data_IF_302348952283
#
_entry.id   IF_302348952283
#
_cell.length_a   1.000
_cell.length_b   1.000
_cell.length_c   1.000
_cell.angle_alpha   90.00
_cell.angle_beta   90.00
_cell.angle_gamma   90.00
#
_symmetry.space_group_name_H-M   'P 1'
#
loop_
_entity.id
_entity.type
_entity.pdbx_description
1 polymer ?
#
# COMPACT_ATOMS: atom_id res chain seq x y z
N UNK A 1 6.17 3.20 0.93
CA UNK A 1 6.84 3.40 -0.38
C UNK A 1 7.24 1.92 -0.83
N UNK A 2 7.46 1.56 -2.31
CA UNK A 2 6.99 0.16 -2.65
C UNK A 2 8.80 0.26 -3.02
N UNK A 3 9.10 -1.23 -2.76
CA UNK A 3 10.75 -1.52 -3.00
C UNK A 3 10.75 -2.80 -3.65
N UNK A 4 11.84 -2.92 -5.08
CA UNK A 4 12.28 -4.28 -5.50
C UNK A 4 10.90 -4.67 -6.15
N UNK A 5 9.56 -3.91 -6.67
CA UNK A 5 8.35 -4.74 -7.53
C UNK A 5 8.79 -4.57 -8.28
N UNK A 6 9.17 -5.68 -9.54
CA UNK A 6 9.36 -5.43 -10.91
C UNK A 6 7.85 -4.95 -11.60
N UNK A 7 6.91 -4.74 -11.47
CA UNK A 7 5.63 -4.39 -11.90
C UNK A 7 4.96 -3.24 -11.36
N UNK A 8 3.68 -3.43 -11.72
CA UNK A 8 2.45 -2.10 -11.33
C UNK A 8 1.77 -2.78 -10.48
N UNK A 9 1.34 -2.28 -8.91
CA UNK A 9 0.47 -2.35 -8.16
C UNK A 9 -0.68 -1.80 -8.72
N UNK A 10 -1.90 -2.23 -8.26
CA UNK A 10 -3.11 -1.77 -9.23
C UNK A 10 -4.28 -1.64 -8.03
N UNK A 11 -5.01 -0.90 -7.71
CA UNK A 11 -6.24 -1.06 -7.06
C UNK A 11 -6.57 -2.70 -6.99
N UNK A 12 -7.17 -3.53 -6.34
CA UNK A 12 -7.52 -4.41 -6.18
C UNK A 12 -6.07 -5.94 -6.04
N UNK A 13 -5.14 -5.24 -6.01
CA UNK A 13 -3.63 -5.94 -5.77
C UNK A 13 -3.51 -6.59 -3.93
N UNK A 14 -3.48 -8.14 -3.90
CA UNK A 14 -3.60 -8.80 -2.65
C UNK A 14 -2.12 -9.31 -2.46
N UNK A 15 -1.11 -8.68 -1.55
CA UNK A 15 -0.29 -8.96 -1.06
C UNK A 15 -0.56 -9.56 0.22
N UNK A 16 0.52 -10.62 0.56
CA UNK A 16 0.96 -10.64 2.45
C UNK A 16 1.20 -9.76 2.95
N UNK A 17 0.43 -9.22 4.52
CA UNK A 17 1.26 -8.52 5.00
C UNK A 17 1.58 -8.86 6.34
N UNK A 18 3.06 -8.92 6.41
CA UNK A 18 3.74 -9.54 7.63
C UNK A 18 4.00 -7.68 8.59
N UNK A 19 3.06 -8.00 9.81
CA UNK A 19 2.68 -7.46 11.35
C UNK A 19 2.87 -7.27 12.26
N UNK A 20 4.18 -7.67 13.32
CA UNK A 20 4.42 -8.19 14.14
C UNK A 20 4.61 -9.70 13.80
N UNK A 21 3.74 -10.81 14.71
CA UNK A 21 3.88 -11.87 14.59
C UNK A 21 2.94 -12.61 13.29
N UNK A 22 2.11 -11.63 12.80
CA UNK A 22 0.42 -11.75 11.95
C UNK A 22 1.26 -11.62 10.65
N UNK A 23 1.02 -12.67 9.96
CA UNK A 23 1.26 -13.12 8.33
C UNK A 23 -0.13 -13.15 7.68
N UNK A 24 -0.80 -12.76 6.98
CA UNK A 24 -2.07 -12.32 6.61
C UNK A 24 -2.35 -11.71 5.22
N UNK A 25 -2.82 -12.58 4.06
CA UNK A 25 -3.23 -11.54 2.67
C UNK A 25 -3.77 -10.72 3.07
N UNK A 26 -3.41 -9.15 2.54
CA UNK A 26 -4.31 -8.11 2.73
C UNK A 26 -4.95 -7.89 0.83
N UNK A 27 -6.00 -7.19 0.77
CA UNK A 27 -6.32 -6.30 -0.54
C UNK A 27 -6.27 -5.11 -1.01
N UNK A 28 -5.58 -4.37 -1.33
CA UNK A 28 -5.55 -3.28 -1.46
C UNK A 28 -6.70 -2.69 -2.14
N UNK A 29 -7.63 -2.31 -1.30
CA UNK A 29 -8.95 -1.56 -1.85
C UNK A 29 -8.60 -0.36 -2.34
N UNK A 30 -8.26 0.62 -2.00
CA UNK A 30 -7.87 2.04 -2.68
C UNK A 30 -6.43 2.62 -2.68
N UNK A 31 -6.14 3.12 -4.09
CA UNK A 31 -4.80 3.83 -4.07
C UNK A 31 -5.48 5.03 -3.62
N UNK A 32 -5.55 5.87 -2.52
CA UNK A 32 -5.87 6.96 -2.28
C UNK A 32 -4.57 8.38 -3.04
N UNK A 33 -4.02 7.82 -2.51
CA UNK A 33 -2.56 9.55 -2.78
C UNK A 33 -1.36 8.61 -3.42
N UNK A 34 -0.52 9.55 -4.06
CA UNK A 34 0.45 8.83 -4.00
C UNK A 34 1.64 10.25 -3.70
N UNK A 35 2.68 10.43 -3.22
CA UNK A 35 3.05 11.25 -2.48
C UNK A 35 5.26 11.13 -2.77
N UNK A 36 4.99 12.19 -2.55
CA UNK A 36 6.58 12.69 -2.70
C UNK A 36 7.49 11.65 -1.84
N UNK A 37 8.52 11.21 -1.91
CA UNK A 37 8.93 10.33 -0.87
C UNK A 37 9.46 11.06 -0.33
N UNK A 38 10.44 12.55 -0.33
CA UNK A 38 10.89 13.03 0.68
C UNK A 38 10.22 14.03 1.22
N UNK A 39 9.04 14.75 0.83
CA UNK A 39 8.87 16.14 1.41
C UNK A 39 7.37 15.75 1.62
N UNK A 40 6.96 14.65 1.66
CA UNK A 40 5.44 13.57 1.95
C UNK A 40 4.27 14.55 1.28
N UNK A 41 4.56 15.12 0.25
CA UNK A 41 3.29 16.20 -0.19
C UNK A 41 2.94 15.21 -1.43
N UNK A 42 1.51 15.85 -1.39
CA UNK A 42 1.02 14.98 -2.63
C UNK A 42 1.45 15.46 -4.03
N UNK A 43 1.62 14.07 -4.40
CA UNK A 43 1.51 14.16 -6.14
C UNK A 43 0.54 13.94 -7.10
N UNK A 44 -0.78 12.98 -6.66
CA UNK A 44 -1.52 12.83 -7.39
C UNK A 44 -2.32 12.06 -6.41
N UNK A 45 -4.08 12.19 -6.64
CA UNK A 45 -4.88 12.02 -5.67
C UNK A 45 -5.43 10.89 -6.45
N UNK A 46 -5.88 9.72 -6.04
CA UNK A 46 -6.43 8.96 -6.39
C UNK A 46 -5.50 7.91 -7.90
N UNK A 47 -4.06 8.05 -7.45
CA UNK A 47 -3.51 6.99 -8.74
C UNK A 47 -3.97 5.63 -9.14
N UNK A 48 -4.29 5.30 -10.86
CA UNK A 48 -4.43 4.47 -11.04
C UNK A 48 -3.31 3.28 -10.68
N UNK A 49 -1.97 3.71 -10.85
CA UNK A 49 -1.49 3.04 -10.79
C UNK A 49 -0.09 3.34 -9.88
N UNK A 50 0.82 2.31 -9.06
CA UNK A 50 1.93 2.82 -8.45
C UNK A 50 2.99 1.78 -8.56
N UNK A 51 4.22 2.53 -8.82
CA UNK A 51 5.38 1.37 -9.08
C UNK A 51 6.47 1.67 -7.92
N UNK A 52 7.79 0.64 -8.56
CA UNK A 52 8.73 0.96 -7.60
C UNK A 52 9.53 1.89 -7.53
N UNK A 53 9.59 2.66 -6.56
CA UNK A 53 10.10 4.27 -5.51
C UNK A 53 9.11 4.77 -5.27
N UNK A 54 8.04 4.56 -5.63
CA UNK A 54 6.62 5.47 -5.57
C UNK A 54 6.23 5.27 -3.75
N UNK A 55 6.15 6.48 -3.25
CA UNK A 55 5.38 5.88 -1.72
C UNK A 55 4.02 6.60 -2.23
N UNK A 56 3.16 6.03 -1.47
CA UNK A 56 1.70 6.20 -1.83
C UNK A 56 1.16 5.65 -0.56
N UNK A 57 -0.53 6.37 0.11
CA UNK A 57 -1.14 5.93 0.84
C UNK A 57 -2.11 5.16 0.63
N UNK A 58 -2.49 4.11 0.85
CA UNK A 58 -3.34 3.04 0.32
C UNK A 58 -3.92 2.78 1.62
N UNK A 59 -5.45 2.56 1.22
CA UNK A 59 -6.41 1.57 2.15
C UNK A 59 -6.14 0.05 1.63
N UNK A 60 -5.99 -0.87 2.89
CA UNK A 60 -5.98 -2.09 2.55
C UNK A 60 -6.86 -2.59 3.25
N UNK A 61 -7.56 -4.06 3.22
CA UNK A 61 -8.56 -4.68 3.69
C UNK A 61 -7.78 -6.45 4.13
N UNK A 62 -7.76 -6.57 5.10
CA UNK A 62 -7.22 -7.94 5.63
C UNK A 62 -8.25 -9.17 5.61
N UNK A 63 -7.90 -10.39 4.45
CA UNK A 63 -8.52 -11.61 4.44
C UNK A 63 -9.47 -12.29 5.54
N UNK A 64 -8.63 -12.32 6.82
CA UNK A 64 -8.94 -12.76 8.28
C UNK A 64 -8.70 -11.48 9.22
N UNK A 65 -9.53 -11.94 10.05
CA UNK A 65 -9.56 -11.10 11.42
C UNK A 65 -7.98 -10.53 11.98
N UNK A 66 -7.73 -9.47 11.73
CA UNK A 66 -6.06 -8.98 12.28
C UNK A 66 -6.19 -7.83 13.15
N UNK A 67 -5.47 -7.60 14.25
CA UNK A 67 -5.25 -6.24 15.14
C UNK A 67 -4.10 -6.04 14.79
N UNK A 68 -4.44 -4.47 14.60
CA UNK A 68 -2.98 -3.68 14.37
C UNK A 68 -3.52 -2.36 14.77
N UNK A 69 -2.12 -1.30 15.78
CA UNK A 69 -2.39 -0.53 16.30
C UNK A 69 -1.81 0.45 15.48
N UNK A 70 -2.12 1.97 15.40
CA UNK A 70 -1.48 2.90 14.84
C UNK A 70 0.26 3.04 16.06
N UNK A 71 1.12 3.48 15.53
CA UNK A 71 2.44 3.86 16.29
C UNK A 71 3.01 4.73 15.86
#
# INVERSE_FOLDING_TARGET
IILNHPGEIHAGYQPVLDCHTAHVACKFTELKQKCDRRSGKILEENPKIVKSGDAAMVTLTPSKPMCVEAS
#
